data_IF_546879431504
#
_entry.id   IF_546879431504
#
_cell.length_a   1.000
_cell.length_b   1.000
_cell.length_c   1.000
_cell.angle_alpha   90.00
_cell.angle_beta   90.00
_cell.angle_gamma   90.00
#
_symmetry.space_group_name_H-M   'P 1'
#
loop_
_entity.id
_entity.type
_entity.pdbx_description
1 polymer ?
#
# COMPACT_ATOMS: atom_id res chain seq x y z
N UNK A 1 -12.83 -1.13 14.25
CA UNK A 1 -11.38 -1.33 14.88
C UNK A 1 -10.16 -0.52 14.33
N UNK A 2 -9.90 0.34 14.00
CA UNK A 2 -8.47 0.76 13.51
C UNK A 2 -7.36 0.40 13.69
N UNK A 3 -6.87 -0.65 12.87
CA UNK A 3 -5.48 -0.68 13.44
C UNK A 3 -4.78 0.33 13.35
N UNK A 4 -3.29 0.20 14.03
CA UNK A 4 -2.06 1.17 13.91
C UNK A 4 -1.71 1.97 13.04
N UNK A 5 -1.70 0.40 11.36
CA UNK A 5 -1.63 0.79 10.31
C UNK A 5 -2.51 1.96 9.25
N UNK A 6 -4.01 1.42 9.70
CA UNK A 6 -4.71 2.31 9.46
C UNK A 6 -4.86 3.75 9.80
N UNK A 7 -3.96 3.76 11.24
CA UNK A 7 -4.36 5.29 11.75
C UNK A 7 -2.95 6.21 11.35
N UNK A 8 -1.61 5.39 11.25
CA UNK A 8 -0.42 5.90 10.75
C UNK A 8 -0.89 6.40 8.92
N UNK A 9 -1.74 5.89 8.42
CA UNK A 9 -1.71 6.30 6.72
C UNK A 9 -2.78 7.22 6.67
N UNK A 10 -3.58 7.65 7.93
CA UNK A 10 -4.41 8.63 7.86
C UNK A 10 -4.14 9.76 8.39
N UNK A 11 -2.88 9.83 9.53
CA UNK A 11 -2.13 10.69 10.22
C UNK A 11 -1.21 11.18 8.97
N UNK A 12 -0.70 10.51 8.16
CA UNK A 12 0.58 10.80 6.88
C UNK A 12 -0.72 11.54 6.35
N UNK A 13 -1.41 11.43 5.90
CA UNK A 13 -2.45 11.78 4.61
C UNK A 13 -3.00 13.38 5.48
N UNK A 14 -3.69 13.12 6.41
CA UNK A 14 -3.76 14.55 7.11
C UNK A 14 -2.25 15.69 7.08
N UNK A 15 -1.08 15.26 7.61
CA UNK A 15 0.55 15.85 7.24
C UNK A 15 0.45 16.76 6.10
N UNK A 16 -0.48 16.10 5.11
CA UNK A 16 -0.14 15.99 3.65
C UNK A 16 0.69 15.67 2.99
N UNK A 17 1.23 14.56 3.38
CA UNK A 17 1.99 14.06 2.70
C UNK A 17 1.08 13.25 0.78
N UNK A 18 2.06 13.54 -0.12
CA UNK A 18 1.31 12.70 -1.43
C UNK A 18 1.35 11.56 -1.11
N UNK A 19 -0.28 11.04 -1.49
CA UNK A 19 -0.39 9.44 -1.93
C UNK A 19 0.30 8.40 -1.92
N UNK A 20 1.56 9.32 -3.29
CA UNK A 20 2.22 8.17 -3.76
C UNK A 20 3.45 8.47 -3.13
N UNK A 21 4.00 9.05 -2.33
CA UNK A 21 5.59 8.83 -1.66
C UNK A 21 4.56 8.07 -0.12
N UNK A 22 3.64 8.06 0.24
CA UNK A 22 3.05 7.29 1.19
C UNK A 22 3.21 6.13 0.93
N UNK A 23 2.33 5.27 -0.36
CA UNK A 23 2.35 3.97 -0.95
C UNK A 23 4.09 3.46 -1.20
N UNK A 24 5.01 4.36 -1.24
CA UNK A 24 6.26 3.96 -1.47
C UNK A 24 7.13 3.51 -0.18
N UNK A 25 6.76 4.41 1.03
CA UNK A 25 7.65 4.43 2.27
C UNK A 25 6.83 3.42 3.01
N UNK A 26 5.53 3.58 3.20
CA UNK A 26 4.89 2.37 3.78
C UNK A 26 5.07 1.38 4.10
N UNK A 27 5.15 0.32 2.82
CA UNK A 27 5.24 -1.15 3.18
C UNK A 27 7.09 -1.19 3.71
N UNK A 28 8.09 0.02 3.69
CA UNK A 28 9.20 -0.23 4.40
C UNK A 28 9.34 -0.07 6.03
N UNK A 29 8.20 1.32 6.09
CA UNK A 29 8.21 1.32 7.09
C UNK A 29 7.26 0.15 8.79
N UNK A 30 6.45 -1.01 7.86
CA UNK A 30 5.84 -1.99 8.13
C UNK A 30 6.57 -3.16 8.11
N UNK A 31 8.00 -2.91 8.26
CA UNK A 31 9.00 -3.99 7.82
C UNK A 31 8.82 -4.53 6.42
N UNK A 32 7.55 -5.24 5.16
CA UNK A 32 7.48 -5.75 4.58
C UNK A 32 7.52 -5.06 3.11
N UNK A 33 8.39 -5.86 2.28
CA UNK A 33 9.46 -5.44 1.15
C UNK A 33 8.46 -5.99 0.02
N UNK A 34 8.75 -5.40 -1.35
CA UNK A 34 8.06 -5.65 -1.91
C UNK A 34 8.17 -7.10 -2.84
N UNK A 35 8.92 -7.64 -2.55
CA UNK A 35 9.39 -8.87 -3.42
C UNK A 35 8.80 -9.87 -1.92
N UNK A 36 8.77 -9.81 -0.73
CA UNK A 36 7.73 -10.29 -0.06
C UNK A 36 6.59 -10.40 -0.10
N UNK A 37 5.70 -9.48 -0.65
CA UNK A 37 4.80 -9.27 -1.25
C UNK A 37 4.41 -10.13 -1.85
N UNK A 38 4.99 -9.71 -3.51
CA UNK A 38 4.85 -10.59 -4.85
C UNK A 38 5.17 -11.98 -4.18
N UNK A 39 5.76 -12.82 -3.14
CA UNK A 39 5.69 -13.94 -3.15
C UNK A 39 4.44 -14.64 -2.30
N UNK A 40 4.06 -13.45 -1.54
CA UNK A 40 2.92 -14.05 -0.41
C UNK A 40 1.50 -13.94 -1.12
N UNK A 41 1.51 -13.00 -2.21
CA UNK A 41 0.24 -13.37 -2.68
C UNK A 41 0.25 -13.99 -4.00
N UNK A 42 1.31 -13.69 -4.78
CA UNK A 42 2.15 -14.59 -5.82
C UNK A 42 1.45 -13.60 -7.15
N UNK A 43 2.01 -12.55 -6.67
CA UNK A 43 2.24 -11.47 -7.86
C UNK A 43 3.34 -11.01 -8.49
N UNK A 44 3.58 -10.82 -9.47
CA UNK A 44 4.84 -10.05 -9.88
C UNK A 44 5.20 -8.74 -8.81
N UNK A 45 7.00 -8.95 -8.66
CA UNK A 45 7.39 -7.78 -8.12
C UNK A 45 6.81 -6.68 -8.56
N UNK A 46 6.88 -6.51 -10.03
CA UNK A 46 7.19 -5.74 -11.53
C UNK A 46 5.67 -4.73 -11.35
N UNK A 47 4.86 -6.24 -11.38
CA UNK A 47 3.57 -5.45 -10.81
C UNK A 47 2.86 -4.68 -9.33
N UNK A 48 3.64 -5.11 -8.32
CA UNK A 48 3.71 -4.51 -6.98
C UNK A 48 3.60 -3.34 -7.15
N UNK A 49 5.40 -2.96 -7.87
CA UNK A 49 5.92 -1.44 -7.96
C UNK A 49 5.46 -0.51 -8.89
N UNK A 50 4.26 -0.90 -10.30
CA UNK A 50 3.51 -0.10 -10.86
C UNK A 50 2.17 0.33 -9.51
N UNK A 51 1.64 -0.56 -8.77
CA UNK A 51 0.45 -0.36 -8.11
C UNK A 51 1.00 0.88 -7.08
N UNK A 52 2.50 0.45 -6.69
CA UNK A 52 3.37 2.04 -5.42
C UNK A 52 3.20 2.57 -6.12
N UNK A 53 3.80 2.99 -7.20
CA UNK A 53 3.76 3.87 -8.33
C UNK A 53 2.71 4.64 -8.90
N UNK A 54 1.32 4.46 -8.39
CA UNK A 54 0.28 4.85 -9.39
C UNK A 54 -0.05 4.36 -10.71
N UNK A 55 0.34 3.58 -11.13
CA UNK A 55 -0.08 3.07 -12.48
C UNK A 55 -0.95 1.84 -12.45
N UNK A 56 -1.39 0.94 -11.78
CA UNK A 56 -1.75 -0.12 -11.45
C UNK A 56 -3.32 0.16 -11.33
N UNK A 57 -4.48 -0.41 -11.97
CA UNK A 57 -5.61 0.02 -11.97
C UNK A 57 -6.69 -1.73 -11.72
N UNK A 58 -6.11 -3.12 -11.90
CA UNK A 58 -7.03 -3.84 -11.36
C UNK A 58 -7.11 -4.34 -9.74
N UNK A 59 -8.84 -3.86 -9.28
CA UNK A 59 -9.09 -3.91 -8.09
C UNK A 59 -8.26 -4.94 -7.22
N UNK A 60 -8.35 -6.13 -7.54
CA UNK A 60 -7.70 -7.52 -6.81
C UNK A 60 -6.37 -7.76 -6.29
N UNK A 61 -5.24 -6.57 -7.02
CA UNK A 61 -4.31 -6.39 -6.72
C UNK A 61 -4.17 -5.37 -5.89
N UNK A 62 -5.10 -4.48 -6.06
CA UNK A 62 -5.08 -3.22 -5.03
C UNK A 62 -5.44 -3.87 -3.51
N UNK A 63 -6.32 -4.98 -3.57
CA UNK A 63 -6.87 -4.95 -2.33
C UNK A 63 -5.45 -6.13 -1.98
N UNK A 64 -5.30 -7.05 -2.64
CA UNK A 64 -3.93 -7.92 -2.23
C UNK A 64 -2.82 -6.89 -2.06
N UNK A 65 -2.55 -5.94 -2.47
CA UNK A 65 -1.27 -4.84 -1.60
C UNK A 65 -1.96 -4.50 -0.58
N UNK A 66 -2.87 -3.71 -0.57
CA UNK A 66 -3.84 -3.46 0.66
C UNK A 66 -3.98 -4.23 2.27
N UNK A 67 -4.76 -5.25 2.04
CA UNK A 67 -4.77 -6.82 3.25
C UNK A 67 -3.29 -6.87 3.31
N UNK A 68 -2.14 -6.66 2.34
CA UNK A 68 -0.68 -7.41 3.02
C UNK A 68 -0.01 -5.83 4.15
N UNK A 69 -0.32 -4.84 3.92
CA UNK A 69 -0.62 -3.77 4.50
C UNK A 69 -1.26 -3.55 5.98
N UNK A 70 -2.61 -4.44 5.77
CA UNK A 70 -3.39 -4.05 6.75
C UNK A 70 -3.93 -2.75 7.25
N UNK A 71 -4.18 -2.08 5.41
CA UNK A 71 -4.76 -0.80 5.29
C UNK A 71 -6.54 -1.10 4.77
N UNK A 72 -7.56 -0.03 4.39
CA UNK A 72 -7.94 0.00 3.36
C UNK A 72 -8.17 0.42 2.28
N UNK A 73 -8.39 -0.12 1.03
CA UNK A 73 -7.82 0.41 -0.02
C UNK A 73 -8.12 1.60 -0.61
N UNK A 74 -9.29 1.78 -0.41
CA UNK A 74 -10.40 3.14 -0.72
C UNK A 74 -8.99 4.62 0.20
N UNK A 75 -8.59 4.38 1.65
CA UNK A 75 -7.54 5.32 1.73
C UNK A 75 -5.68 4.86 1.30
N UNK A 76 -5.56 3.88 0.79
CA UNK A 76 -4.34 3.66 0.39
C UNK A 76 -4.08 3.79 -1.36
N UNK A 77 -5.44 4.32 -1.77
CA UNK A 77 -5.47 3.94 -3.57
C UNK A 77 -5.85 5.42 -3.86
N UNK A 78 -6.67 5.51 -3.30
CA UNK A 78 -7.92 7.04 -3.79
C UNK A 78 -7.35 7.98 -2.80
N UNK A 79 -7.27 9.06 -3.82
CA UNK A 79 -7.09 10.20 -3.35
C UNK A 79 -8.34 11.26 -3.01
#
# INVERSE_FOLDING_TARGET
>A
MSNKNTEALISLKQIGFPLVNIRKSFPKLIGTSQPEMARRRNISRANITAYINGRGNNPAVKEAIASELDVPVDDFFCE
#
